data_IF_296938705734
#
_entry.id   IF_296938705734
#
_cell.length_a   1.000
_cell.length_b   1.000
_cell.length_c   1.000
_cell.angle_alpha   90.00
_cell.angle_beta   90.00
_cell.angle_gamma   90.00
#
_symmetry.space_group_name_H-M   'P 1'
#
loop_
_entity.id
_entity.type
_entity.pdbx_description
1 polymer ?
#
# COMPACT_ATOMS: atom_id res chain seq x y z
N UNK A 1 -10.85 -6.48 2.95
CA UNK A 1 -10.08 -7.15 2.97
C UNK A 1 -10.28 -8.47 1.37
N UNK A 2 -10.93 -8.39 0.84
CA UNK A 2 -10.88 -9.56 -0.50
C UNK A 2 -10.58 -8.81 -1.38
N UNK A 3 -10.45 -7.96 -1.51
CA UNK A 3 -9.86 -6.95 -2.81
C UNK A 3 -8.08 -7.15 -2.74
N UNK A 4 -7.50 -7.07 -1.37
CA UNK A 4 -5.83 -7.08 -1.61
C UNK A 4 -5.39 -8.54 -2.13
N UNK A 5 -5.87 -10.16 -1.77
CA UNK A 5 -5.55 -11.30 -2.48
C UNK A 5 -5.94 -10.88 -4.29
N UNK A 6 -6.55 -10.74 -4.42
CA UNK A 6 -7.25 -10.30 -6.23
C UNK A 6 -6.35 -9.73 -6.72
N UNK A 7 -5.91 -8.10 -5.71
CA UNK A 7 -5.32 -7.49 -7.03
C UNK A 7 -3.44 -7.54 -6.82
N UNK A 8 -3.02 -8.58 -5.49
CA UNK A 8 -1.90 -8.45 -5.70
C UNK A 8 -1.87 -9.84 -6.62
N UNK A 9 -3.07 -10.81 -7.23
CA UNK A 9 -2.74 -11.98 -8.10
C UNK A 9 -3.02 -11.28 -9.28
N UNK A 10 -3.84 -10.16 -9.81
CA UNK A 10 -3.32 -9.30 -10.81
C UNK A 10 -2.21 -8.96 -11.28
N UNK A 11 -1.29 -8.63 -10.17
CA UNK A 11 0.05 -7.79 -10.05
C UNK A 11 0.84 -8.82 -10.66
N UNK A 12 0.95 -10.47 -10.14
CA UNK A 12 1.38 -11.72 -10.24
C UNK A 12 1.25 -11.83 -11.98
N UNK A 13 -0.09 -11.74 -12.22
CA UNK A 13 -0.60 -11.98 -13.90
C UNK A 13 0.29 -11.41 -14.51
N UNK A 14 0.47 -10.07 -14.29
CA UNK A 14 1.36 -9.20 -15.16
C UNK A 14 2.65 -9.78 -15.25
N UNK A 15 3.25 -9.46 -14.18
CA UNK A 15 4.53 -9.69 -14.38
C UNK A 15 5.04 -11.13 -15.13
N UNK A 16 4.18 -12.04 -14.77
CA UNK A 16 4.28 -13.47 -15.64
C UNK A 16 4.05 -13.35 -16.77
N UNK A 17 3.25 -12.41 -17.49
CA UNK A 17 2.98 -12.37 -18.74
C UNK A 17 3.88 -10.99 -19.48
N UNK A 18 4.35 -10.34 -18.66
CA UNK A 18 5.64 -9.61 -19.00
C UNK A 18 5.09 -8.55 -19.21
N UNK A 19 3.93 -7.58 -19.16
CA UNK A 19 3.63 -6.77 -19.51
C UNK A 19 4.03 -5.45 -18.28
N UNK A 20 3.73 -4.38 -18.84
CA UNK A 20 4.00 -3.18 -18.06
C UNK A 20 3.28 -2.36 -17.33
N UNK A 21 1.76 -3.24 -17.05
CA UNK A 21 0.50 -3.25 -16.22
C UNK A 21 1.13 -3.01 -14.40
N UNK A 22 1.03 -1.93 -13.71
CA UNK A 22 0.93 -1.48 -12.63
C UNK A 22 -0.68 -1.69 -12.07
N UNK A 23 -0.62 -2.60 -10.71
CA UNK A 23 -2.01 -2.83 -10.04
C UNK A 23 -2.18 -1.72 -9.02
N UNK A 24 -3.09 -1.10 -8.37
CA UNK A 24 -3.14 -0.04 -7.51
C UNK A 24 -4.46 -0.64 -6.70
N UNK A 25 -3.60 -1.00 -5.16
CA UNK A 25 -4.87 -1.96 -4.21
C UNK A 25 -5.26 -0.54 -3.22
N UNK A 26 -6.29 -0.03 -3.10
CA UNK A 26 -6.46 0.63 -2.61
C UNK A 26 -7.30 0.33 -1.20
N UNK A 27 -7.01 0.43 0.25
CA UNK A 27 -8.16 -0.18 1.14
C UNK A 27 -7.57 0.78 2.49
N UNK A 28 -8.61 0.39 3.55
CA UNK A 28 -8.59 1.20 5.00
C UNK A 28 -7.72 0.60 5.61
N UNK A 29 -7.41 1.31 6.81
CA UNK A 29 -6.03 1.28 7.93
C UNK A 29 -6.35 -0.01 8.36
N UNK A 30 -7.90 -0.41 8.85
CA UNK A 30 -8.81 -1.31 9.56
C UNK A 30 -7.98 -2.83 8.81
N UNK A 31 -7.94 -2.67 7.49
CA UNK A 31 -7.55 -4.13 6.71
C UNK A 31 -6.51 -4.33 6.77
N UNK A 32 -5.19 -3.08 7.44
CA UNK A 32 -3.63 -3.48 7.51
C UNK A 32 -3.79 -4.53 8.49
N UNK A 33 -4.30 -4.87 9.89
CA UNK A 33 -4.00 -5.47 10.21
C UNK A 33 -4.53 -6.67 9.97
N UNK A 34 -4.99 -7.27 9.25
CA UNK A 34 -5.71 -8.89 8.89
C UNK A 34 -4.56 -9.50 8.09
N UNK A 35 -4.37 -10.88 8.41
CA UNK A 35 -3.15 -12.17 8.35
C UNK A 35 -2.99 -11.80 6.86
N UNK A 36 -4.04 -11.93 5.73
CA UNK A 36 -4.19 -12.16 4.67
C UNK A 36 -3.44 -10.72 3.85
N UNK A 37 -3.20 -9.44 4.28
CA UNK A 37 -2.75 -8.45 4.23
C UNK A 37 -1.21 -8.60 4.07
N UNK A 38 -0.78 -9.15 5.19
CA UNK A 38 0.87 -9.86 5.72
C UNK A 38 1.15 -10.31 4.91
N UNK A 39 0.26 -11.59 4.80
CA UNK A 39 0.71 -12.37 3.11
C UNK A 39 1.10 -11.78 2.24
N UNK A 40 -0.05 -11.61 1.44
CA UNK A 40 0.01 -10.77 -0.17
C UNK A 40 1.68 -9.57 -0.10
N UNK A 41 1.78 -8.75 1.14
CA UNK A 41 2.75 -8.22 0.89
C UNK A 41 3.86 -8.84 0.83
N UNK A 42 4.55 -10.10 1.60
CA UNK A 42 5.56 -10.95 1.87
C UNK A 42 5.52 -11.35 0.14
N UNK A 43 4.73 -11.40 -0.59
CA UNK A 43 4.61 -12.36 -1.52
C UNK A 43 4.90 -11.42 -2.57
N UNK A 44 4.19 -10.07 -2.59
CA UNK A 44 4.56 -9.20 -3.45
C UNK A 44 6.21 -8.66 -3.09
N UNK A 45 6.91 -8.26 -2.71
CA UNK A 45 7.88 -7.99 -1.80
C UNK A 45 9.07 -9.03 -2.46
N UNK A 46 8.61 -10.47 -1.99
CA UNK A 46 10.03 -11.57 -2.59
C UNK A 46 9.69 -11.77 -3.85
N UNK A 47 8.63 -11.40 -5.04
CA UNK A 47 8.70 -11.25 -6.73
C UNK A 47 8.84 -10.41 -6.49
N UNK A 48 8.95 -9.31 -6.23
CA UNK A 48 8.96 -7.60 -7.04
C UNK A 48 7.92 -7.25 -8.27
N UNK A 49 6.76 -7.48 -7.23
CA UNK A 49 5.62 -7.60 -7.96
C UNK A 49 4.88 -5.99 -8.27
N UNK A 50 4.94 -5.86 -9.47
CA UNK A 50 4.13 -4.52 -9.83
C UNK A 50 2.87 -3.60 -9.40
N UNK A 51 2.84 -3.47 -8.36
CA UNK A 51 2.05 -3.42 -7.17
C UNK A 51 2.23 -2.32 -6.49
N UNK A 52 1.34 -1.31 -5.88
CA UNK A 52 1.18 -0.41 -5.14
C UNK A 52 0.21 -0.37 -3.97
N UNK A 53 0.39 -0.56 -2.62
CA UNK A 53 -0.86 -0.62 -2.07
C UNK A 53 -0.74 0.63 -1.25
N UNK A 54 -1.90 1.29 -1.54
CA UNK A 54 -2.41 2.47 -1.11
C UNK A 54 -3.15 2.75 0.45
N UNK A 55 -3.03 2.66 1.36
CA UNK A 55 -3.63 2.67 2.66
C UNK A 55 -3.97 3.71 2.97
N UNK A 56 -5.62 4.66 3.28
CA UNK A 56 -6.16 5.63 3.42
C UNK A 56 -6.52 5.49 5.08
N UNK A 57 -6.02 6.15 5.34
CA UNK A 57 -6.10 6.41 6.97
C UNK A 57 -6.60 7.79 7.22
N UNK A 58 -7.85 7.36 7.84
CA UNK A 58 -8.90 8.51 8.22
C UNK A 58 -8.63 8.64 9.84
N UNK A 59 -7.82 9.89 10.28
CA UNK A 59 -7.85 10.09 11.45
C UNK A 59 -8.82 10.35 12.46
N UNK A 60 -10.47 10.85 11.90
CA UNK A 60 -11.17 11.15 12.36
C UNK A 60 -12.47 9.98 12.93
N UNK A 61 -12.45 8.99 12.12
CA UNK A 61 -13.38 8.38 12.34
C UNK A 61 -13.36 6.78 13.66
N UNK A 62 -11.62 6.83 13.48
CA UNK A 62 -11.57 5.34 14.51
C UNK A 62 -10.38 5.48 15.12
N UNK A 63 -10.09 6.93 14.62
CA UNK A 63 -8.14 6.90 15.44
C UNK A 63 -7.32 6.35 16.74
N UNK A 64 -8.82 6.23 17.73
CA UNK A 64 -8.96 5.99 19.08
C UNK A 64 -8.48 4.62 18.80
N UNK A 65 -9.37 3.51 18.04
CA UNK A 65 -9.45 2.57 18.10
C UNK A 65 -8.28 1.90 17.35
N UNK A 66 -7.68 2.40 16.24
CA UNK A 66 -6.71 2.34 15.37
C UNK A 66 -5.17 2.24 16.28
N UNK A 67 -4.82 3.08 16.62
CA UNK A 67 -3.84 3.10 17.58
C UNK A 67 -4.18 1.90 19.30
N UNK A 68 -5.11 1.73 19.25
CA UNK A 68 -5.08 0.67 20.83
C UNK A 68 -4.62 -0.98 19.75
N UNK A 69 -5.15 -0.71 18.54
CA UNK A 69 -4.95 -2.26 17.77
C UNK A 69 -3.50 -2.24 17.02
N UNK A 70 -2.70 -1.15 16.92
CA UNK A 70 -1.71 -0.51 16.03
C UNK A 70 -0.71 0.00 16.67
N UNK A 71 0.32 -0.37 17.28
CA UNK A 71 1.57 0.02 17.89
C UNK A 71 2.27 0.70 17.02
N UNK A 72 2.34 0.86 15.93
CA UNK A 72 2.77 1.84 14.44
C UNK A 72 1.71 2.58 14.16
N UNK A 73 1.69 3.79 14.54
CA UNK A 73 0.84 4.89 14.07
C UNK A 73 1.17 4.83 12.85
N UNK A 74 2.45 5.21 12.02
CA UNK A 74 2.17 4.94 10.40
C UNK A 74 2.26 3.71 9.87
N UNK A 75 0.92 3.52 9.52
CA UNK A 75 1.27 2.30 8.93
C UNK A 75 2.35 2.09 7.74
N UNK A 76 3.13 2.48 7.24
CA UNK A 76 3.89 2.92 5.97
C UNK A 76 5.34 2.35 6.32
N UNK A 77 5.56 2.51 8.00
CA UNK A 77 6.74 2.44 8.77
C UNK A 77 6.62 0.55 8.21
N UNK A 78 5.85 -0.16 8.65
CA UNK A 78 6.16 -1.60 8.62
C UNK A 78 6.00 -1.93 6.99
N UNK A 79 6.64 -1.07 6.02
CA UNK A 79 7.00 -1.64 4.78
C UNK A 79 8.74 -2.14 5.04
N UNK A 80 9.68 -1.57 6.10
CA UNK A 80 10.90 -1.50 6.43
C UNK A 80 10.37 -2.84 6.83
N UNK A 81 10.09 -3.52 7.83
CA UNK A 81 10.11 -5.17 7.76
C UNK A 81 9.55 -6.05 6.27
N UNK A 82 8.87 -5.60 5.12
CA UNK A 82 9.06 -6.35 4.15
C UNK A 82 10.12 -5.80 2.85
N UNK A 83 11.10 -5.05 3.49
CA UNK A 83 12.44 -4.62 2.81
C UNK A 83 11.93 -3.99 1.30
N UNK A 84 10.60 -3.05 1.63
CA UNK A 84 9.90 -2.34 0.40
C UNK A 84 9.74 -0.64 1.05
N UNK A 85 9.88 -0.07 -0.41
CA UNK A 85 9.32 1.19 0.44
C UNK A 85 8.38 1.84 1.23
N UNK A 86 7.72 2.66 2.12
CA UNK A 86 6.89 2.99 2.78
C UNK A 86 6.90 4.77 2.53
N UNK A 87 5.76 5.55 1.82
CA UNK A 87 5.95 6.46 2.04
C UNK A 87 4.27 6.82 2.90
N UNK A 88 4.58 7.89 3.58
CA UNK A 88 3.39 8.56 4.32
C UNK A 88 3.20 10.54 3.80
N UNK A 89 1.92 9.88 3.34
CA UNK A 89 2.03 11.55 3.19
C UNK A 89 0.48 12.55 3.28
N UNK A 90 0.31 13.45 3.28
CA UNK A 90 -1.31 14.45 3.00
C UNK A 90 -2.02 14.05 1.85
N UNK A 91 -3.19 12.99 2.25
CA UNK A 91 -3.59 12.56 1.45
C UNK A 91 -4.96 13.56 0.84
N UNK A 92 -4.92 14.69 1.84
CA UNK A 92 -5.72 15.76 1.07
C UNK A 92 -4.87 17.11 0.41
N UNK A 93 -3.67 16.34 -0.14
CA UNK A 93 -2.67 17.66 -0.43
C UNK A 93 -2.79 16.38 -2.26
N UNK A 94 -3.76 16.80 -3.31
CA UNK A 94 -3.48 16.09 -4.91
C UNK A 94 -1.89 16.57 -5.35
N UNK A 95 -1.32 17.20 -5.30
CA UNK A 95 -0.25 17.16 -5.65
C UNK A 95 0.87 16.53 -5.06
N UNK A 96 0.99 16.24 -3.52
CA UNK A 96 1.87 14.95 -2.62
C UNK A 96 1.23 13.65 -3.68
N UNK A 97 0.02 13.39 -3.29
CA UNK A 97 -0.23 11.98 -3.44
C UNK A 97 -0.14 11.61 -5.27
N UNK A 98 -0.07 12.55 -5.75
CA UNK A 98 0.06 12.21 -7.21
C UNK A 98 1.82 12.37 -7.55
N UNK A 99 2.43 13.45 -7.21
CA UNK A 99 3.99 12.72 -6.73
C UNK A 99 4.50 11.64 -6.45
N UNK A 100 3.99 11.32 -5.06
CA UNK A 100 4.42 9.94 -4.56
C UNK A 100 3.62 8.75 -4.54
N UNK A 101 2.54 8.77 -5.42
CA UNK A 101 2.02 7.47 -6.08
C UNK A 101 2.52 7.25 -7.39
N UNK A 102 3.06 8.29 -8.66
CA UNK A 102 3.49 8.19 -9.24
C UNK A 102 4.79 7.69 -9.48
N UNK A 103 5.70 8.32 -8.20
CA UNK A 103 6.72 7.50 -8.14
C UNK A 103 6.80 5.68 -7.97
N UNK A 104 6.11 5.74 -7.05
CA UNK A 104 5.55 4.16 -6.92
C UNK A 104 5.50 3.54 -7.79
N UNK A 105 4.22 3.95 -8.85
CA UNK A 105 3.72 3.51 -9.54
C UNK A 105 5.14 3.06 -10.69
N UNK A 106 6.05 4.10 -10.78
CA UNK A 106 7.06 4.51 -12.18
C UNK A 106 8.20 3.04 -11.39
N UNK A 107 8.67 3.25 -10.47
CA UNK A 107 9.39 2.25 -10.20
C UNK A 107 9.05 0.59 -10.16
N UNK A 108 7.44 0.57 -9.47
CA UNK A 108 7.27 -1.12 -9.69
C UNK A 108 7.08 -1.19 -11.10
N UNK A 109 6.94 -0.02 -11.75
CA UNK A 109 6.57 -0.72 -13.65
C UNK A 109 8.07 -0.96 -14.23
N UNK A 110 9.23 -0.27 -13.28
CA UNK A 110 10.93 -1.00 -13.57
C UNK A 110 11.12 -2.08 -13.00
N UNK A 111 10.49 -2.63 -12.20
CA UNK A 111 10.65 -3.92 -11.68
C UNK A 111 11.12 -3.84 -10.67
N UNK A 112 11.50 -2.69 -9.63
CA UNK A 112 11.67 -2.27 -8.40
C UNK A 112 10.62 -3.05 -7.27
N UNK A 113 9.60 -3.48 -7.74
CA UNK A 113 9.05 -4.26 -6.68
C UNK A 113 7.74 -3.14 -5.93
N UNK A 114 7.26 -3.36 -5.12
CA UNK A 114 5.86 -3.14 -4.33
C UNK A 114 6.39 -2.21 -3.38
N UNK A 115 5.34 -1.19 -3.14
CA UNK A 115 5.34 0.07 -2.32
C UNK A 115 4.09 0.19 -1.09
N UNK A 116 4.45 0.25 0.04
CA UNK A 116 3.32 1.30 0.34
C UNK A 116 2.97 2.66 0.73
N UNK A 117 1.90 2.79 0.42
CA UNK A 117 1.52 4.64 0.34
C UNK A 117 0.49 4.79 1.87
N UNK A 118 0.67 5.42 2.58
CA UNK A 118 -0.31 5.51 3.58
C UNK A 118 -0.88 7.43 3.51
N UNK A 119 -1.74 7.23 2.95
CA UNK A 119 -2.35 8.84 2.73
C UNK A 119 -3.52 8.76 4.09
N UNK A 120 -2.83 10.12 4.79
CA UNK A 120 -3.71 10.44 6.15
C UNK A 120 -4.65 11.47 5.48
N UNK A 121 -5.89 11.54 6.17
CA UNK A 121 -7.23 12.36 5.50
C UNK A 121 -7.56 12.72 6.67
N UNK A 122 -8.19 14.03 6.82
CA UNK A 122 -8.84 14.29 8.13
C UNK A 122 -10.39 14.42 7.33
N UNK A 123 -11.15 13.87 8.12
CA UNK A 123 -12.72 14.49 7.68
C UNK A 123 -12.96 15.71 7.87
N UNK A 124 -13.83 16.88 7.74
CA UNK A 124 -13.73 17.98 7.90
C UNK A 124 -15.47 18.18 8.32
#
# INVERSE_FOLDING_TARGET
>A
GGGIPTATGAAYSAKYRGTDQVTLCFFGDGAANEGTFHECINMAAAWDLPIVYIIENNLYGITVDTRRVTKEHDLAKRAIGYGIPGYTIDGNDIEQVYETVGKAVKDAREGKGPAIVECKTSRT
#
